data_IF_285893453163
#
_entry.id   IF_285893453163
#
_cell.length_a   1.000
_cell.length_b   1.000
_cell.length_c   1.000
_cell.angle_alpha   90.00
_cell.angle_beta   90.00
_cell.angle_gamma   90.00
#
_symmetry.space_group_name_H-M   'P 1'
#
loop_
_entity.id
_entity.type
_entity.pdbx_description
1 polymer ?
#
# COMPACT_ATOMS: atom_id res chain seq x y z
N UNK A 1 -2.53 26.86 -8.38
CA UNK A 1 -3.01 25.44 -8.11
C UNK A 1 -1.39 24.86 -7.46
N UNK A 2 -0.19 25.61 -7.41
CA UNK A 2 0.62 24.72 -6.26
C UNK A 2 0.14 25.01 -5.01
N UNK A 3 -0.38 25.71 -4.62
CA UNK A 3 -0.66 26.20 -3.11
C UNK A 3 -1.61 25.02 -2.16
N UNK A 4 -2.25 24.44 -2.99
CA UNK A 4 -3.73 23.54 -2.22
C UNK A 4 -2.72 21.84 -2.36
N UNK A 5 -1.42 21.72 -3.26
CA UNK A 5 -0.69 20.84 -3.18
C UNK A 5 0.23 20.66 -2.27
N UNK A 6 0.52 21.52 -1.89
CA UNK A 6 1.31 22.08 -0.78
C UNK A 6 0.61 21.60 0.69
N UNK A 7 -0.17 22.25 0.91
CA UNK A 7 -1.18 22.03 2.42
C UNK A 7 -1.53 20.49 1.97
N UNK A 8 -2.16 20.02 1.04
CA UNK A 8 -2.57 18.60 0.91
C UNK A 8 -1.28 17.53 1.63
N UNK A 9 -0.06 17.88 0.97
CA UNK A 9 1.28 17.58 0.92
C UNK A 9 1.48 17.71 2.39
N UNK A 10 1.75 18.52 3.78
CA UNK A 10 1.97 18.85 4.00
C UNK A 10 1.15 17.95 5.82
N UNK A 11 -0.45 18.50 5.33
CA UNK A 11 -1.08 17.56 6.28
C UNK A 11 -1.35 16.12 6.20
N UNK A 12 -0.72 15.32 4.90
CA UNK A 12 -0.30 13.79 4.85
C UNK A 12 0.47 13.22 5.69
N UNK A 13 2.00 14.22 5.45
CA UNK A 13 3.16 14.03 6.39
C UNK A 13 2.61 14.28 7.79
N UNK A 14 1.66 15.54 8.37
CA UNK A 14 1.32 14.90 9.87
C UNK A 14 0.34 13.59 9.79
N UNK A 15 -0.02 12.90 9.15
CA UNK A 15 -0.70 11.69 9.15
C UNK A 15 -2.37 11.67 9.00
N UNK A 16 -2.78 13.03 8.07
CA UNK A 16 -4.16 12.69 7.24
C UNK A 16 -3.99 12.15 6.32
N UNK A 17 -5.66 11.72 6.25
CA UNK A 17 -5.90 10.78 4.94
C UNK A 17 -6.36 11.43 4.15
N UNK A 18 -5.97 11.40 2.39
CA UNK A 18 -7.21 11.86 1.57
C UNK A 18 -8.08 10.79 1.30
N UNK A 19 -9.43 11.13 1.26
CA UNK A 19 -10.61 10.78 1.27
C UNK A 19 -10.97 10.52 -0.37
N UNK A 20 -11.86 9.88 -0.58
CA UNK A 20 -12.58 8.87 -1.74
C UNK A 20 -13.63 10.67 -2.25
N UNK A 21 -14.30 11.56 -1.30
CA UNK A 21 -15.24 12.41 -1.45
C UNK A 21 -14.27 13.69 -1.37
N UNK A 22 -14.46 14.01 -2.81
CA UNK A 22 -14.51 15.93 -3.60
C UNK A 22 -15.37 16.73 -2.45
N UNK A 23 -14.81 17.99 -2.29
CA UNK A 23 -15.27 18.68 -1.57
C UNK A 23 -16.64 19.25 -2.22
N UNK A 24 -17.71 19.38 -1.54
CA UNK A 24 -19.28 19.54 -2.54
C UNK A 24 -19.50 21.23 -2.84
N UNK A 25 -18.75 22.00 -2.76
CA UNK A 25 -18.57 23.92 -2.87
C UNK A 25 -18.59 24.09 -4.09
N UNK A 26 -19.17 25.01 -4.59
CA UNK A 26 -19.50 25.03 -5.64
C UNK A 26 -18.40 25.77 -6.58
N UNK A 27 -17.44 26.30 -6.28
CA UNK A 27 -16.16 26.68 -6.63
C UNK A 27 -15.07 26.17 -6.10
N UNK A 28 -15.21 24.76 -6.44
CA UNK A 28 -14.10 23.87 -5.83
C UNK A 28 -14.37 22.59 -6.44
N UNK A 29 -13.67 22.52 -7.16
CA UNK A 29 -13.68 21.30 -8.22
C UNK A 29 -12.49 20.32 -7.83
N UNK A 30 -13.13 19.15 -7.79
CA UNK A 30 -12.25 17.66 -7.80
C UNK A 30 -11.10 17.86 -6.46
N UNK A 31 -11.16 18.88 -5.58
CA UNK A 31 -10.37 18.31 -4.04
C UNK A 31 -10.94 17.85 -3.50
N UNK A 32 -10.45 16.16 -2.97
CA UNK A 32 -10.69 15.82 -2.28
C UNK A 32 -10.63 16.11 -0.78
N UNK A 33 -11.58 15.57 0.09
CA UNK A 33 -11.15 16.24 1.54
C UNK A 33 -10.26 15.36 2.23
N UNK A 34 -9.79 16.21 3.32
CA UNK A 34 -8.63 15.27 3.94
C UNK A 34 -9.23 14.86 5.48
N UNK A 35 -8.99 13.54 5.98
CA UNK A 35 -9.42 12.93 7.13
C UNK A 35 -8.37 13.28 8.40
N UNK A 36 -8.42 13.49 9.00
CA UNK A 36 -7.84 13.25 10.76
C UNK A 36 -8.23 11.96 11.55
N UNK A 37 -6.87 11.43 12.15
CA UNK A 37 -7.33 10.65 12.73
C UNK A 37 -8.81 10.70 13.69
N UNK A 38 -8.91 11.84 14.39
CA UNK A 38 -10.24 12.13 15.12
C UNK A 38 -11.38 11.99 14.85
N UNK A 39 -11.48 11.85 12.87
CA UNK A 39 -12.41 12.04 12.21
C UNK A 39 -13.10 13.40 11.47
N UNK A 40 -12.16 14.06 11.96
CA UNK A 40 -12.67 15.34 11.19
C UNK A 40 -11.80 15.55 10.04
N UNK A 41 -13.29 16.07 8.66
CA UNK A 41 -12.58 16.14 7.70
C UNK A 41 -12.63 17.84 7.53
N UNK A 42 -11.94 17.81 6.01
CA UNK A 42 -11.20 19.37 5.99
C UNK A 42 -10.74 19.65 4.65
N UNK A 43 -10.92 20.93 3.75
CA UNK A 43 -10.84 20.66 2.07
C UNK A 43 -9.99 22.08 2.19
N UNK A 44 -8.57 21.18 1.58
CA UNK A 44 -7.41 22.22 1.15
C UNK A 44 -7.56 23.40 0.37
N UNK A 45 -8.56 23.52 -0.54
CA UNK A 45 -8.70 24.56 -1.47
C UNK A 45 -9.25 25.83 -0.80
N UNK A 46 -10.10 25.69 1.06
CA UNK A 46 -11.20 26.83 1.18
C UNK A 46 -9.70 27.63 2.18
N UNK A 47 -8.37 27.11 2.48
CA UNK A 47 -8.11 27.59 4.02
C UNK A 47 -8.06 27.54 5.10
N UNK A 48 -9.34 26.85 5.18
CA UNK A 48 -10.00 27.17 6.63
C UNK A 48 -9.50 25.74 7.49
N UNK A 49 -8.73 26.36 8.37
CA UNK A 49 -7.97 25.54 9.43
C UNK A 49 -9.08 24.65 10.12
N UNK A 50 -8.63 22.97 10.17
CA UNK A 50 -10.20 22.70 10.68
C UNK A 50 -10.17 23.01 12.52
N UNK A 51 -11.68 23.56 12.78
CA UNK A 51 -12.16 23.84 13.86
C UNK A 51 -11.73 22.57 14.89
N UNK A 52 -11.47 22.97 15.99
CA UNK A 52 -10.96 22.84 17.11
C UNK A 52 -12.12 23.30 18.19
N UNK A 53 -12.61 22.33 18.51
CA UNK A 53 -13.78 22.73 20.04
C UNK A 53 -15.39 23.85 20.25
N UNK A 54 -16.12 23.49 20.20
CA UNK A 54 -17.14 23.66 21.22
C UNK A 54 -18.66 23.14 20.77
N UNK A 55 -19.16 21.70 21.59
CA UNK A 55 -20.09 21.36 21.73
C UNK A 55 -21.48 22.63 22.02
N UNK A 56 -22.90 21.92 22.45
CA UNK A 56 -24.09 20.83 21.72
C UNK A 56 -24.91 21.10 21.18
N UNK A 57 -25.30 20.32 20.25
CA UNK A 57 -27.35 20.52 19.78
C UNK A 57 -27.59 18.98 19.24
N UNK A 58 -28.06 18.49 19.56
CA UNK A 58 -29.39 17.05 19.13
C UNK A 58 -29.78 17.35 17.76
N UNK A 59 -29.66 16.25 16.74
CA UNK A 59 -31.16 15.15 16.74
C UNK A 59 -30.68 14.37 15.75
N UNK A 60 -30.70 13.23 16.67
CA UNK A 60 -31.33 11.98 15.96
C UNK A 60 -31.74 11.95 14.64
N UNK A 61 -31.49 10.84 13.67
CA UNK A 61 -32.02 9.66 12.88
C UNK A 61 -31.22 8.98 12.37
N UNK A 62 -31.41 7.52 12.57
CA UNK A 62 -31.51 6.77 12.04
C UNK A 62 -32.09 6.37 10.65
N UNK A 63 -30.92 5.95 9.94
CA UNK A 63 -31.52 5.02 8.63
C UNK A 63 -30.12 3.61 8.17
N UNK A 64 -30.77 2.39 8.47
CA UNK A 64 -29.82 1.21 7.89
C UNK A 64 -30.45 1.21 6.67
N UNK A 65 -29.73 1.04 5.67
CA UNK A 65 -29.31 -0.02 4.54
C UNK A 65 -28.16 -0.61 4.51
N UNK A 66 -28.88 -1.85 4.55
CA UNK A 66 -28.05 -2.56 3.93
C UNK A 66 -28.10 -2.38 2.20
N UNK A 67 -27.13 -2.76 1.62
CA UNK A 67 -26.91 -3.08 0.24
C UNK A 67 -25.18 -3.62 -0.19
N UNK A 68 -24.72 -4.74 -0.27
CA UNK A 68 -23.96 -5.20 -1.60
C UNK A 68 -22.73 -4.80 -1.95
N UNK A 69 -21.59 -5.45 -0.84
CA UNK A 69 -20.29 -6.46 -1.61
C UNK A 69 -20.78 -6.54 -2.53
N UNK A 70 -19.45 -5.42 -3.74
CA UNK A 70 -18.17 -5.35 -4.40
C UNK A 70 -16.98 -5.19 -4.25
N UNK A 71 -16.51 -6.36 -4.41
CA UNK A 71 -15.05 -6.70 -4.14
C UNK A 71 -13.85 -5.69 -4.35
N UNK A 72 -13.41 -4.66 -3.93
CA UNK A 72 -12.37 -3.71 -4.72
C UNK A 72 -10.98 -4.39 -4.21
N UNK A 73 -10.66 -5.33 -4.36
CA UNK A 73 -8.97 -5.88 -4.10
C UNK A 73 -8.19 -4.40 -4.87
N UNK A 74 -7.28 -4.14 -3.77
CA UNK A 74 -6.13 -3.13 -3.63
C UNK A 74 -5.75 -3.39 -5.10
N UNK A 75 -5.88 -2.97 -6.26
CA UNK A 75 -4.76 -3.01 -7.24
C UNK A 75 -3.70 -1.85 -7.38
N UNK A 76 -2.83 -2.29 -6.80
CA UNK A 76 -1.48 -1.57 -7.20
C UNK A 76 -1.25 -1.23 -8.55
N UNK A 77 -0.97 -0.67 -9.38
CA UNK A 77 -0.87 -0.42 -10.73
C UNK A 77 0.23 -1.46 -11.17
N UNK A 78 0.47 -2.25 -11.40
CA UNK A 78 2.08 -2.20 -12.82
C UNK A 78 2.50 -1.29 -12.94
N UNK A 79 4.04 -1.34 -12.38
CA UNK A 79 4.43 -0.38 -12.45
C UNK A 79 5.08 -0.79 -14.53
N UNK A 80 4.60 0.00 -15.21
CA UNK A 80 4.61 0.09 -16.39
C UNK A 80 6.51 -0.42 -16.89
N UNK A 81 6.57 -1.29 -17.73
CA UNK A 81 8.24 -1.88 -18.03
C UNK A 81 7.67 -1.14 -19.18
N UNK A 82 8.68 -0.37 -19.09
CA UNK A 82 9.62 0.42 -20.54
C UNK A 82 10.46 -0.99 -20.98
N UNK A 83 10.74 -1.38 -22.13
CA UNK A 83 11.57 -2.23 -22.78
C UNK A 83 10.35 -2.83 -23.88
N UNK A 84 10.70 -2.72 -25.11
CA UNK A 84 11.93 -2.46 -25.93
C UNK A 84 11.99 -1.67 -27.14
N UNK A 85 13.18 -1.90 -27.98
CA UNK A 85 13.53 -0.30 -28.89
C UNK A 85 13.30 -1.20 -29.87
N UNK A 86 12.62 -0.21 -30.79
CA UNK A 86 13.75 0.23 -32.60
C UNK A 86 12.74 0.77 -33.59
N UNK A 87 12.83 2.10 -33.99
CA UNK A 87 12.68 3.08 -34.92
C UNK A 87 13.13 4.08 -34.62
N UNK A 88 14.41 4.71 -35.16
CA UNK A 88 15.60 5.89 -35.43
C UNK A 88 14.17 7.10 -35.03
N UNK A 89 14.45 8.09 -34.43
CA UNK A 89 14.94 9.27 -34.45
C UNK A 89 15.81 9.92 -33.66
N UNK A 90 16.13 11.07 -33.77
CA UNK A 90 16.89 12.53 -33.29
C UNK A 90 16.67 12.40 -31.84
N UNK A 91 18.09 12.34 -31.01
CA UNK A 91 18.53 13.21 -30.46
C UNK A 91 18.31 14.77 -30.61
N UNK A 92 18.14 15.65 -29.74
CA UNK A 92 18.45 16.67 -29.17
C UNK A 92 17.86 17.30 -28.00
N UNK A 93 18.63 16.91 -26.96
CA UNK A 93 18.09 17.72 -25.54
C UNK A 93 19.43 17.56 -25.01
N UNK A 94 19.80 19.65 -25.73
CA UNK A 94 20.53 20.18 -24.64
C UNK A 94 20.27 20.79 -22.89
N UNK A 95 21.19 19.78 -22.09
CA UNK A 95 21.18 20.78 -20.79
C UNK A 95 22.57 20.87 -20.72
N UNK A 96 23.13 22.29 -20.96
CA UNK A 96 24.01 22.19 -20.16
C UNK A 96 24.07 22.30 -18.27
N UNK A 97 25.33 22.01 -17.88
CA UNK A 97 25.58 22.48 -16.24
C UNK A 97 25.30 21.48 -15.21
N UNK A 98 25.43 21.18 -14.23
CA UNK A 98 27.03 21.30 -13.49
C UNK A 98 27.17 20.22 -13.07
N UNK A 99 29.06 19.79 -12.65
CA UNK A 99 29.28 18.81 -11.94
C UNK A 99 29.30 18.69 -10.59
N UNK A 100 28.69 17.74 -10.28
CA UNK A 100 28.77 17.58 -8.69
C UNK A 100 28.86 15.93 -8.89
N UNK A 101 30.29 15.17 -8.62
CA UNK A 101 30.74 13.88 -8.08
C UNK A 101 30.43 13.59 -7.55
N UNK A 102 29.04 12.82 -7.49
CA UNK A 102 28.29 11.62 -6.62
C UNK A 102 28.52 10.58 -7.17
N UNK A 103 29.44 10.01 -7.01
CA UNK A 103 29.96 8.51 -7.42
C UNK A 103 28.47 7.81 -6.69
N UNK A 104 28.31 7.46 -7.33
CA UNK A 104 26.55 6.76 -7.70
C UNK A 104 27.49 5.12 -7.15
N UNK A 105 27.53 4.84 -5.87
CA UNK A 105 27.70 3.24 -5.70
C UNK A 105 26.73 2.64 -6.34
N UNK A 106 26.94 1.71 -7.74
CA UNK A 106 26.11 0.87 -8.07
C UNK A 106 25.91 -0.11 -7.56
N UNK A 107 25.39 -0.48 -6.49
CA UNK A 107 24.82 -1.59 -5.89
C UNK A 107 24.68 -2.79 -6.88
N UNK A 108 25.11 -3.93 -6.69
CA UNK A 108 25.25 -5.10 -7.55
C UNK A 108 24.22 -4.87 -8.57
N UNK A 109 23.96 -4.71 -9.54
CA UNK A 109 22.10 -4.69 -10.15
C UNK A 109 21.84 -6.28 -10.17
N UNK A 110 21.34 -6.60 -9.32
CA UNK A 110 20.80 -8.25 -9.43
C UNK A 110 20.63 -8.30 -10.89
N UNK A 111 20.84 -9.54 -11.26
CA UNK A 111 20.67 -9.44 -12.48
C UNK A 111 19.61 -9.59 -13.09
N UNK A 112 19.10 -9.04 -14.42
CA UNK A 112 17.48 -8.74 -14.47
C UNK A 112 16.26 -10.14 -14.32
N UNK A 113 17.01 -11.52 -14.85
CA UNK A 113 16.53 -12.77 -14.53
C UNK A 113 16.12 -12.79 -12.68
N UNK A 114 16.85 -12.83 -12.01
CA UNK A 114 16.76 -12.81 -10.86
C UNK A 114 15.68 -11.67 -10.21
N UNK A 115 15.71 -10.32 -10.43
CA UNK A 115 14.80 -9.56 -10.15
C UNK A 115 13.31 -9.66 -10.63
N UNK A 116 13.56 -10.30 -11.50
CA UNK A 116 12.34 -10.91 -12.61
C UNK A 116 11.86 -12.16 -11.63
N UNK A 117 12.64 -13.03 -11.12
CA UNK A 117 12.34 -14.47 -10.41
C UNK A 117 11.41 -13.87 -9.09
N UNK A 118 12.30 -12.74 -8.32
CA UNK A 118 11.55 -11.83 -7.14
C UNK A 118 10.30 -11.26 -7.90
N UNK A 119 10.45 -10.73 -8.31
CA UNK A 119 8.95 -9.98 -8.49
C UNK A 119 7.56 -11.49 -8.66
N UNK A 120 7.78 -12.30 -9.35
CA UNK A 120 7.09 -13.80 -9.88
C UNK A 120 6.63 -14.32 -8.54
N UNK A 121 7.86 -14.56 -7.76
CA UNK A 121 7.94 -15.08 -6.06
C UNK A 121 6.56 -13.81 -5.63
N UNK A 122 7.08 -12.76 -5.56
CA UNK A 122 5.95 -11.87 -4.42
C UNK A 122 5.05 -12.24 -5.07
N UNK A 123 4.55 -11.89 -6.62
CA UNK A 123 3.10 -12.04 -6.59
C UNK A 123 2.46 -13.30 -6.56
N UNK A 124 3.04 -14.56 -6.31
CA UNK A 124 2.62 -16.02 -6.24
C UNK A 124 2.37 -16.18 -4.76
N UNK A 125 3.31 -15.55 -3.86
CA UNK A 125 3.38 -15.26 -1.97
C UNK A 125 1.82 -14.57 -1.87
N UNK A 126 1.81 -13.69 -2.64
CA UNK A 126 0.59 -12.22 -2.31
C UNK A 126 -0.75 -13.12 -2.32
N UNK A 127 -0.68 -14.10 -3.35
CA UNK A 127 -1.82 -14.80 -3.72
C UNK A 127 -2.48 -15.30 -3.09
N UNK A 128 -1.45 -16.85 -2.82
CA UNK A 128 -1.61 -17.58 -1.01
C UNK A 128 -1.57 -17.57 -0.09
N UNK A 129 -0.71 -16.31 0.49
CA UNK A 129 -1.37 -14.84 1.57
C UNK A 129 -2.60 -14.96 1.73
N UNK A 130 -3.39 -14.00 1.28
CA UNK A 130 -4.51 -13.70 0.78
C UNK A 130 -5.60 -14.86 0.68
N UNK A 131 -5.28 -15.97 0.29
CA UNK A 131 -5.96 -17.36 0.26
C UNK A 131 -6.41 -18.00 2.04
N UNK A 132 -5.64 -17.85 2.45
CA UNK A 132 -5.44 -18.19 3.75
C UNK A 132 -5.30 -17.40 4.69
N UNK A 133 -5.17 -16.18 4.39
CA UNK A 133 -5.56 -14.46 5.31
C UNK A 133 -7.12 -15.00 5.32
N UNK A 134 -7.87 -15.26 4.22
CA UNK A 134 -9.56 -15.58 3.98
C UNK A 134 -10.31 -16.40 4.58
N UNK A 135 -9.38 -17.81 5.11
CA UNK A 135 -9.38 -19.26 5.36
C UNK A 135 -9.20 -19.08 7.15
N UNK A 136 -8.70 -17.67 7.56
CA UNK A 136 -8.62 -17.88 8.78
C UNK A 136 -7.10 -17.61 9.49
N UNK A 137 -5.87 -17.48 8.92
CA UNK A 137 -5.10 -18.09 8.78
C UNK A 137 -4.10 -16.77 9.44
N UNK A 138 -2.92 -16.63 9.97
CA UNK A 138 -1.94 -15.73 10.25
C UNK A 138 -0.98 -15.06 10.34
N UNK A 139 -0.89 -14.43 10.12
CA UNK A 139 0.75 -13.79 8.88
C UNK A 139 1.51 -13.72 10.95
N UNK A 140 3.14 -13.95 10.36
CA UNK A 140 3.65 -13.88 11.56
C UNK A 140 4.67 -12.90 11.27
N UNK A 141 5.30 -12.23 12.48
CA UNK A 141 6.43 -11.39 12.28
C UNK A 141 7.66 -11.99 12.14
N UNK A 142 8.03 -13.00 11.16
CA UNK A 142 9.46 -14.10 10.88
C UNK A 142 8.76 -14.04 9.30
N UNK A 143 9.87 -14.12 8.44
CA UNK A 143 10.40 -14.83 7.39
C UNK A 143 10.96 -15.98 7.07
N UNK A 144 10.30 -16.68 5.89
CA UNK A 144 11.56 -17.96 5.66
C UNK A 144 12.82 -17.74 5.97
N UNK A 145 12.98 -18.97 6.12
CA UNK A 145 14.93 -19.62 6.16
C UNK A 145 15.65 -19.41 4.99
N UNK A 146 14.60 -20.31 3.91
CA UNK A 146 14.96 -21.36 2.60
C UNK A 146 15.88 -19.75 1.51
N UNK A 147 16.39 -20.27 1.37
CA UNK A 147 17.32 -19.66 0.16
C UNK A 147 16.81 -19.54 -1.33
N UNK A 148 15.79 -19.98 -1.42
CA UNK A 148 14.93 -19.82 -3.05
C UNK A 148 14.03 -18.50 -2.22
N UNK A 149 13.75 -18.79 -0.86
CA UNK A 149 12.19 -17.99 -0.40
C UNK A 149 12.89 -15.79 -0.30
N UNK A 150 12.55 -15.14 -0.99
CA UNK A 150 13.07 -13.94 -0.97
C UNK A 150 11.62 -13.06 0.06
N UNK A 151 12.26 -12.93 1.20
CA UNK A 151 11.51 -12.32 2.16
C UNK A 151 10.10 -12.55 2.91
N UNK A 152 9.49 -14.26 2.46
CA UNK A 152 8.19 -14.40 2.24
C UNK A 152 7.58 -14.47 4.00
N UNK A 153 7.27 -13.89 4.54
CA UNK A 153 6.28 -14.27 5.95
C UNK A 153 6.25 -15.44 5.86
N UNK A 154 6.32 -15.58 7.33
CA UNK A 154 5.42 -16.90 7.87
C UNK A 154 4.19 -16.78 7.93
N UNK A 155 3.12 -17.96 8.42
CA UNK A 155 2.04 -18.03 8.48
C UNK A 155 1.53 -19.20 9.54
N UNK A 156 0.78 -18.77 10.47
CA UNK A 156 0.06 -20.01 10.92
C UNK A 156 -1.25 -20.15 10.93
N UNK A 157 -1.84 -21.56 11.40
CA UNK A 157 -3.17 -21.84 10.96
C UNK A 157 -3.84 -21.57 11.94
N UNK A 158 -5.53 -21.21 12.19
CA UNK A 158 -6.21 -20.80 12.92
C UNK A 158 -6.02 -21.49 14.27
N UNK A 159 -6.47 -20.73 15.19
CA UNK A 159 -6.50 -21.29 16.49
C UNK A 159 -7.25 -22.49 16.60
N UNK A 160 -8.07 -22.85 16.29
CA UNK A 160 -9.21 -23.77 16.14
C UNK A 160 -8.97 -25.09 15.08
N UNK A 161 -7.94 -24.64 14.38
CA UNK A 161 -7.58 -25.88 13.79
C UNK A 161 -7.17 -27.31 14.17
N UNK A 162 -7.76 -28.36 14.21
CA UNK A 162 -7.96 -29.79 14.59
C UNK A 162 -5.97 -29.90 14.25
N UNK A 163 -5.39 -29.32 13.36
CA UNK A 163 -4.27 -29.29 13.31
C UNK A 163 -3.03 -28.93 14.45
N UNK A 164 -3.29 -28.85 15.64
CA UNK A 164 -2.41 -28.14 16.95
C UNK A 164 -2.02 -29.50 16.67
N UNK A 165 -0.18 -29.49 17.04
CA UNK A 165 0.54 -30.66 17.21
C UNK A 165 -0.07 -31.21 18.60
N UNK A 166 0.66 -32.32 19.32
CA UNK A 166 -0.07 -32.64 20.25
C UNK A 166 1.28 -32.07 21.25
N UNK A 167 2.06 -31.12 21.17
CA UNK A 167 2.82 -30.42 21.49
C UNK A 167 2.59 -29.23 22.15
N UNK A 168 1.70 -28.72 21.32
CA UNK A 168 1.54 -27.20 21.30
C UNK A 168 1.81 -26.31 21.17
N UNK A 169 2.96 -26.74 19.60
CA UNK A 169 3.80 -25.88 19.09
C UNK A 169 3.21 -25.22 18.19
N UNK A 170 2.72 -24.11 17.88
CA UNK A 170 2.47 -23.37 16.60
C UNK A 170 3.30 -23.57 15.44
N UNK A 171 3.26 -24.50 15.06
CA UNK A 171 3.58 -24.40 13.49
C UNK A 171 3.72 -23.33 12.47
N UNK A 172 5.07 -22.57 12.24
CA UNK A 172 5.65 -21.66 11.75
C UNK A 172 5.41 -21.90 9.41
N UNK A 173 4.45 -21.75 9.35
CA UNK A 173 4.49 -22.33 7.67
C UNK A 173 4.89 -21.23 6.52
N UNK A 174 5.79 -21.32 5.97
CA UNK A 174 5.82 -20.52 4.16
C UNK A 174 4.63 -21.11 3.18
N UNK A 175 4.34 -20.36 2.50
CA UNK A 175 3.67 -20.44 1.37
C UNK A 175 4.29 -20.77 0.02
N UNK A 176 5.51 -20.56 0.07
CA UNK A 176 6.10 -20.41 -1.05
C UNK A 176 6.61 -22.32 -1.40
N UNK A 177 7.33 -22.10 -0.21
CA UNK A 177 8.40 -23.72 -0.16
C UNK A 177 7.14 -24.57 0.58
N UNK A 178 6.50 -24.36 1.18
CA UNK A 178 5.41 -25.34 1.47
C UNK A 178 6.04 -26.21 3.09
N UNK A 179 6.81 -25.68 3.37
CA UNK A 179 7.71 -25.85 4.62
C UNK A 179 7.13 -25.00 5.86
N UNK A 180 7.17 -26.14 7.30
CA UNK A 180 6.79 -26.09 7.92
C UNK A 180 8.03 -25.41 8.99
N UNK A 181 8.37 -24.57 9.96
CA UNK A 181 9.33 -23.76 10.64
C UNK A 181 9.40 -23.62 12.07
N UNK A 182 10.20 -24.19 12.91
CA UNK A 182 9.62 -24.14 14.34
C UNK A 182 10.01 -22.80 14.79
#
# INVERSE_FOLDING_TARGET
>A
TSEVSSILGRYMLLGWTLTDVNCRRPNCIGCPLMRSKDGIEFCASLGDKPMVDSSPSSSVRTRLSEHDNKKSGIFTPPTPLLGDNRAQDGLEIDRDDDDDDDEWISAPIADRETLQARRLQSDLASSRIGNLLLKGWILLNGQCQGSDCWGVPLMRSPKNSYLVDSLGLKRKYCVICEQDWE
#
